data_IF_278298637369
#
_entry.id   IF_278298637369
#
_cell.length_a   1.000
_cell.length_b   1.000
_cell.length_c   1.000
_cell.angle_alpha   90.00
_cell.angle_beta   90.00
_cell.angle_gamma   90.00
#
_symmetry.space_group_name_H-M   'P 1'
#
loop_
_entity.id
_entity.type
_entity.pdbx_description
1 polymer ?
#
# COMPACT_ATOMS: atom_id res chain seq x y z
N UNK A 1 17.33 5.37 5.32
CA UNK A 1 16.00 6.17 4.63
C UNK A 1 16.28 5.40 3.30
N UNK A 2 15.71 4.78 2.75
CA UNK A 2 15.61 4.14 1.03
C UNK A 2 14.67 5.11 -0.15
N UNK A 3 15.58 5.18 -0.84
CA UNK A 3 15.10 6.67 -1.82
C UNK A 3 14.27 5.86 -2.56
N UNK A 4 13.13 6.03 -2.97
CA UNK A 4 12.52 5.24 -4.18
C UNK A 4 12.82 6.16 -5.45
N UNK A 5 13.20 5.35 -6.96
CA UNK A 5 13.91 5.98 -7.56
C UNK A 5 12.77 5.75 -9.04
N UNK A 6 12.41 6.73 -9.49
CA UNK A 6 11.97 6.15 -10.90
C UNK A 6 12.62 6.37 -12.10
N UNK A 7 12.93 5.19 -13.06
CA UNK A 7 13.93 4.92 -13.75
C UNK A 7 13.07 5.19 -14.93
N UNK A 8 13.76 6.16 -16.15
CA UNK A 8 13.22 6.06 -17.01
C UNK A 8 14.19 5.16 -17.99
N UNK A 9 13.41 4.54 -18.67
CA UNK A 9 13.89 2.67 -19.91
C UNK A 9 14.84 3.27 -20.80
N UNK A 10 14.94 4.73 -20.87
CA UNK A 10 16.28 4.91 -22.14
C UNK A 10 17.39 5.57 -21.21
N UNK A 11 17.95 5.22 -19.82
CA UNK A 11 18.88 4.49 -19.18
C UNK A 11 19.81 5.99 -19.05
N UNK A 12 19.08 7.01 -19.55
CA UNK A 12 19.72 8.21 -19.20
C UNK A 12 19.21 9.06 -18.22
N UNK A 13 18.15 8.74 -16.85
CA UNK A 13 18.20 9.43 -15.85
C UNK A 13 17.25 8.74 -14.81
N UNK A 14 18.12 8.92 -13.28
CA UNK A 14 17.68 8.63 -12.37
C UNK A 14 16.85 9.78 -11.76
N UNK A 15 15.67 9.52 -11.16
CA UNK A 15 15.05 10.57 -10.52
C UNK A 15 14.55 10.16 -9.04
N UNK A 16 15.51 10.47 -8.23
CA UNK A 16 14.76 10.09 -6.99
C UNK A 16 13.93 10.86 -6.23
N UNK A 17 13.13 9.87 -5.98
CA UNK A 17 11.90 10.67 -5.05
C UNK A 17 12.65 10.49 -3.67
N UNK A 18 12.58 11.53 -2.80
CA UNK A 18 12.32 11.27 -1.50
C UNK A 18 11.08 11.02 -1.01
N UNK A 19 10.76 10.59 0.03
CA UNK A 19 9.85 9.50 0.38
C UNK A 19 8.54 11.01 1.30
N UNK A 20 8.02 11.50 -0.02
CA UNK A 20 6.91 11.89 0.65
C UNK A 20 6.89 13.67 1.15
N UNK A 21 7.31 14.38 0.49
CA UNK A 21 7.34 16.03 0.76
C UNK A 21 6.40 16.87 0.06
N UNK A 22 5.55 16.23 -0.65
CA UNK A 22 4.65 17.08 -1.26
C UNK A 22 3.19 16.62 -1.52
N UNK A 23 2.37 17.06 -0.60
CA UNK A 23 0.57 16.97 -0.90
C UNK A 23 0.28 18.34 -0.83
N UNK A 24 0.01 18.47 -2.27
CA UNK A 24 -0.93 19.70 -2.66
C UNK A 24 -2.40 19.11 -2.55
N UNK A 25 -3.43 19.42 -1.98
CA UNK A 25 -4.51 19.08 -2.48
C UNK A 25 -5.30 20.71 -3.22
N UNK A 26 -5.52 20.19 -4.31
CA UNK A 26 -5.89 20.90 -5.38
C UNK A 26 -7.44 20.84 -5.39
N UNK A 27 -8.90 20.99 -5.23
CA UNK A 27 -9.88 20.44 -5.81
C UNK A 27 -10.23 21.34 -7.39
N UNK A 28 -10.43 19.93 -7.82
CA UNK A 28 -11.07 20.08 -9.47
C UNK A 28 -12.16 20.84 -9.60
N UNK A 29 -12.98 21.51 -9.98
CA UNK A 29 -13.90 21.96 -10.06
C UNK A 29 -14.78 21.51 -10.95
N UNK A 30 -14.72 20.47 -12.12
CA UNK A 30 -15.49 19.84 -12.63
C UNK A 30 -15.59 18.77 -12.01
N UNK A 31 -15.33 17.82 -11.57
CA UNK A 31 -15.75 16.77 -10.62
C UNK A 31 -15.58 15.93 -9.36
N UNK A 32 -15.77 17.28 -8.13
CA UNK A 32 -15.54 16.94 -6.99
C UNK A 32 -14.74 15.25 -6.18
N UNK A 33 -13.81 15.61 -7.01
CA UNK A 33 -12.98 14.09 -6.71
C UNK A 33 -11.82 14.69 -6.13
N UNK A 34 -11.25 14.33 -4.69
CA UNK A 34 -9.69 14.61 -4.53
C UNK A 34 -8.57 14.01 -5.25
N UNK A 35 -8.04 14.93 -5.66
CA UNK A 35 -6.30 14.44 -6.45
C UNK A 35 -5.52 14.98 -5.64
N UNK A 36 -4.94 13.66 -5.17
CA UNK A 36 -4.04 13.56 -4.74
C UNK A 36 -2.98 13.54 -4.93
N UNK A 37 -1.67 14.14 -5.07
CA UNK A 37 -0.76 14.31 -6.52
C UNK A 37 0.77 13.23 -5.29
N UNK A 38 1.20 12.34 -6.05
CA UNK A 38 2.93 11.61 -5.76
C UNK A 38 3.08 12.48 -6.38
N UNK A 39 3.69 13.37 -7.18
CA UNK A 39 4.59 13.95 -8.07
C UNK A 39 5.65 14.95 -6.88
N UNK A 40 6.68 14.46 -7.23
CA UNK A 40 7.96 15.44 -7.08
C UNK A 40 8.16 16.26 -8.47
N UNK A 41 8.53 17.76 -8.82
CA UNK A 41 8.73 18.44 -9.79
C UNK A 41 9.62 17.81 -10.57
N UNK A 42 9.57 17.32 -11.84
CA UNK A 42 10.65 16.93 -12.61
C UNK A 42 11.36 17.68 -13.50
N UNK A 43 12.15 18.89 -13.02
CA UNK A 43 12.72 19.99 -13.90
C UNK A 43 13.43 18.97 -15.33
N UNK A 44 13.80 18.08 -14.64
CA UNK A 44 14.79 17.81 -15.73
C UNK A 44 14.41 17.14 -17.44
N UNK A 45 13.22 16.44 -16.76
CA UNK A 45 12.43 15.63 -17.72
C UNK A 45 11.41 16.82 -19.00
N UNK A 46 11.52 17.89 -18.26
CA UNK A 46 10.74 19.01 -18.89
C UNK A 46 11.79 19.90 -19.80
N UNK A 47 13.09 19.85 -19.50
CA UNK A 47 13.93 20.83 -20.52
C UNK A 47 14.02 19.79 -21.98
N UNK A 48 13.92 18.39 -21.82
CA UNK A 48 13.40 18.13 -23.66
C UNK A 48 12.59 18.25 -24.41
N UNK A 49 11.25 19.00 -23.74
CA UNK A 49 10.18 19.39 -23.97
C UNK A 49 9.19 20.51 -24.33
N UNK A 50 9.17 20.67 -25.87
CA UNK A 50 9.18 22.16 -25.13
C UNK A 50 7.53 22.93 -25.30
N UNK A 51 6.48 22.16 -25.43
CA UNK A 51 5.38 22.27 -25.11
C UNK A 51 4.28 21.50 -24.59
N UNK A 52 2.97 21.57 -24.41
CA UNK A 52 1.76 20.88 -23.19
C UNK A 52 1.68 19.44 -24.46
N UNK A 53 1.50 19.43 -25.91
CA UNK A 53 1.33 18.49 -26.97
C UNK A 53 2.20 17.72 -27.13
N UNK A 54 3.48 18.07 -27.09
CA UNK A 54 5.00 17.50 -27.30
C UNK A 54 5.11 16.62 -26.07
N UNK A 55 4.81 17.17 -24.45
CA UNK A 55 4.82 16.37 -23.42
C UNK A 55 4.02 15.29 -23.41
N UNK A 56 2.77 15.51 -24.01
CA UNK A 56 1.46 14.53 -23.83
C UNK A 56 1.84 13.09 -24.97
N UNK A 57 2.53 13.44 -25.69
CA UNK A 57 2.97 12.57 -26.82
C UNK A 57 4.38 12.00 -26.39
N UNK A 58 5.60 12.53 -25.85
CA UNK A 58 6.33 12.25 -25.12
C UNK A 58 6.14 10.92 -23.81
N UNK A 59 5.03 11.67 -22.91
CA UNK A 59 4.96 10.71 -22.16
C UNK A 59 4.14 9.90 -22.46
N UNK A 60 3.34 9.68 -23.53
CA UNK A 60 2.77 8.54 -24.14
C UNK A 60 3.20 7.29 -24.36
N UNK A 61 4.93 7.68 -24.85
CA UNK A 61 5.51 6.91 -25.79
C UNK A 61 6.08 6.66 -24.77
N UNK A 62 6.70 7.04 -22.96
CA UNK A 62 8.17 6.73 -22.33
C UNK A 62 7.34 5.80 -21.76
N UNK A 63 7.78 4.41 -21.48
CA UNK A 63 7.77 3.87 -20.55
C UNK A 63 8.44 4.23 -19.13
N UNK A 64 8.11 3.58 -17.77
CA UNK A 64 8.11 4.14 -16.36
C UNK A 64 8.04 2.66 -15.59
N UNK A 65 9.78 2.96 -15.22
CA UNK A 65 10.07 2.11 -13.82
C UNK A 65 9.72 2.10 -12.85
N UNK A 66 8.73 2.32 -11.69
CA UNK A 66 9.23 2.30 -10.37
C UNK A 66 9.82 1.51 -10.07
N UNK A 67 11.27 1.99 -9.73
CA UNK A 67 12.49 0.79 -9.06
C UNK A 67 12.69 1.15 -7.23
N UNK A 68 12.46 0.44 -6.40
CA UNK A 68 12.67 0.49 -5.20
C UNK A 68 13.24 -0.45 -4.58
N UNK A 69 14.41 -0.31 -3.27
CA UNK A 69 14.89 -1.56 -3.23
C UNK A 69 15.56 -2.32 -4.41
N UNK A 70 16.30 -1.70 -5.51
CA UNK A 70 16.22 -2.75 -6.90
C UNK A 70 15.67 -3.36 -7.20
N UNK A 71 14.21 -3.08 -7.11
CA UNK A 71 13.27 -4.19 -7.78
C UNK A 71 12.07 -3.10 -8.41
N UNK A 72 12.09 -3.42 -9.89
CA UNK A 72 11.39 -2.83 -11.15
C UNK A 72 10.13 -3.35 -11.55
N UNK A 73 8.87 -2.49 -10.98
CA UNK A 73 8.01 -2.62 -10.70
C UNK A 73 7.02 -2.19 -12.15
N UNK A 74 6.54 -3.05 -12.89
CA UNK A 74 5.91 -2.42 -14.13
C UNK A 74 4.35 -1.53 -13.74
N UNK A 75 4.37 -0.36 -14.97
CA UNK A 75 3.50 0.80 -15.35
C UNK A 75 2.80 0.49 -16.28
N UNK A 76 1.53 0.50 -16.00
CA UNK A 76 0.61 0.46 -17.96
C UNK A 76 1.02 2.26 -18.33
N UNK A 77 0.83 2.17 -19.30
CA UNK A 77 1.12 3.59 -20.42
C UNK A 77 -0.56 3.85 -20.38
N UNK A 78 -0.85 5.10 -20.07
CA UNK A 78 0.39 6.54 -19.80
C UNK A 78 0.23 6.98 -18.37
N UNK A 79 1.38 6.33 -17.40
CA UNK A 79 1.70 6.60 -16.09
C UNK A 79 1.46 7.88 -15.24
N UNK A 80 0.91 8.38 -15.88
CA UNK A 80 1.75 10.33 -15.84
C UNK A 80 -0.26 10.77 -16.24
N UNK A 81 -1.14 11.08 -14.86
CA UNK A 81 -1.86 12.43 -15.08
C UNK A 81 -1.00 13.68 -15.13
N UNK A 82 -0.79 14.51 -16.08
CA UNK A 82 -0.68 16.20 -15.71
C UNK A 82 -1.23 17.01 -15.32
N UNK A 83 -1.63 17.34 -14.17
CA UNK A 83 -2.26 18.27 -13.73
C UNK A 83 -1.66 19.78 -13.72
N UNK A 84 -2.61 20.70 -14.04
CA UNK A 84 -2.09 22.28 -14.32
C UNK A 84 -2.59 23.21 -13.22
N UNK A 85 -1.55 23.49 -12.50
CA UNK A 85 -2.12 24.05 -11.30
C UNK A 85 -2.03 25.96 -12.01
N UNK A 86 -3.16 26.12 -11.38
CA UNK A 86 -3.66 27.92 -11.75
C UNK A 86 -2.99 29.07 -11.59
N UNK A 87 -2.34 28.80 -10.89
CA UNK A 87 -0.94 30.02 -10.34
C UNK A 87 0.23 29.78 -11.82
N UNK A 88 1.30 31.24 -11.88
CA UNK A 88 2.04 31.30 -13.21
C UNK A 88 3.39 30.29 -13.24
N UNK A 89 3.18 28.76 -12.26
CA UNK A 89 4.28 28.05 -12.32
C UNK A 89 3.89 26.98 -13.45
N UNK A 90 4.07 26.78 -14.23
CA UNK A 90 3.77 25.18 -15.41
C UNK A 90 4.31 23.62 -14.09
N UNK A 91 3.74 23.64 -13.34
CA UNK A 91 3.80 22.96 -12.51
C UNK A 91 3.30 21.60 -12.77
N UNK A 92 4.12 20.26 -13.38
CA UNK A 92 3.76 18.84 -14.18
C UNK A 92 3.75 18.07 -12.63
N UNK A 93 3.18 17.12 -12.48
CA UNK A 93 3.32 16.14 -11.53
C UNK A 93 3.34 14.73 -12.28
N UNK A 94 3.84 13.91 -11.89
CA UNK A 94 3.85 12.42 -12.62
C UNK A 94 3.40 11.07 -11.56
N UNK A 95 2.07 10.67 -11.94
CA UNK A 95 1.75 9.61 -11.37
C UNK A 95 1.04 8.08 -11.48
N UNK A 96 2.08 7.47 -11.63
CA UNK A 96 2.21 6.02 -12.19
C UNK A 96 0.92 5.49 -11.47
N UNK A 97 0.32 5.13 -13.14
CA UNK A 97 -1.17 4.30 -13.09
C UNK A 97 -0.03 2.97 -13.14
N UNK A 98 -0.15 1.76 -11.74
CA UNK A 98 -0.29 0.56 -11.97
C UNK A 98 -0.93 0.17 -12.79
N UNK A 99 -0.28 -1.51 -13.06
CA UNK A 99 -1.03 -2.40 -13.78
C UNK A 99 -2.60 -3.05 -13.24
N UNK A 100 -3.25 -3.54 -13.29
CA UNK A 100 -4.70 -3.82 -12.54
C UNK A 100 -5.79 -2.68 -11.74
N UNK A 101 -6.81 -2.95 -11.20
CA UNK A 101 -7.80 -1.95 -11.42
C UNK A 101 -7.39 -1.23 -9.65
N UNK A 102 -6.34 -1.19 -9.39
CA UNK A 102 -6.00 -0.26 -8.15
C UNK A 102 -5.92 0.61 -7.54
N UNK A 103 -5.78 1.78 -8.86
CA UNK A 103 -5.98 3.48 -8.92
C UNK A 103 -6.69 3.98 -8.49
N UNK A 104 -7.88 3.81 -7.93
CA UNK A 104 -8.97 4.26 -7.28
C UNK A 104 -8.66 4.70 -5.84
N UNK A 105 -8.23 3.56 -5.27
CA UNK A 105 -8.38 3.59 -3.84
C UNK A 105 -6.39 3.73 -3.23
N UNK A 106 -5.42 4.22 -4.28
CA UNK A 106 -4.20 4.58 -4.01
C UNK A 106 -4.39 5.56 -3.13
N UNK A 107 -5.00 7.02 -3.37
CA UNK A 107 -5.44 8.23 -3.29
C UNK A 107 -5.86 8.15 -1.52
N UNK A 108 -6.85 7.52 -1.53
CA UNK A 108 -7.43 7.77 -0.26
C UNK A 108 -6.22 6.71 0.77
N UNK A 109 -5.74 6.02 0.52
CA UNK A 109 -4.69 5.46 1.52
C UNK A 109 -3.25 6.66 1.76
N UNK A 110 -2.73 6.46 0.51
CA UNK A 110 -1.51 7.54 0.87
C UNK A 110 -2.25 8.94 1.13
N UNK A 111 -3.64 9.33 0.88
CA UNK A 111 -3.87 10.68 1.87
C UNK A 111 -3.89 10.21 3.42
N UNK A 112 -4.70 9.45 3.55
CA UNK A 112 -4.79 8.39 4.93
C UNK A 112 -3.36 8.46 5.80
N UNK A 113 -2.49 8.17 5.30
CA UNK A 113 -0.80 7.63 5.74
C UNK A 113 -0.27 9.15 5.73
N UNK A 114 -0.56 9.85 4.79
CA UNK A 114 0.19 11.23 4.68
C UNK A 114 -0.30 12.14 5.52
N UNK A 115 -1.85 12.20 5.82
CA UNK A 115 -2.89 12.46 7.44
C UNK A 115 -2.09 12.26 8.51
N UNK A 116 -1.67 11.26 8.59
CA UNK A 116 -1.06 10.34 10.00
C UNK A 116 0.58 10.48 10.27
N UNK A 117 0.90 10.40 9.11
CA UNK A 117 2.40 11.29 9.42
C UNK A 117 2.27 12.83 9.46
N UNK A 118 1.92 13.74 9.02
CA UNK A 118 1.33 14.85 9.54
C UNK A 118 1.20 15.16 10.98
N UNK A 119 0.67 14.12 11.49
CA UNK A 119 0.67 14.77 12.58
C UNK A 119 1.63 13.69 13.47
N UNK A 120 2.62 13.14 13.10
CA UNK A 120 3.97 12.74 13.59
C UNK A 120 3.77 11.11 14.23
N UNK A 121 2.42 10.53 13.45
CA UNK A 121 1.65 9.48 14.04
C UNK A 121 1.36 8.85 15.67
N UNK A 122 1.46 10.10 16.37
CA UNK A 122 1.26 10.18 17.77
C UNK A 122 0.41 9.44 18.56
N UNK A 123 -1.11 9.10 17.90
CA UNK A 123 -1.86 8.24 18.25
C UNK A 123 -1.34 6.61 17.83
N UNK A 124 -1.05 6.56 16.84
CA UNK A 124 -0.47 5.10 16.55
C UNK A 124 0.90 4.45 16.88
N UNK A 125 1.55 5.26 17.48
CA UNK A 125 2.70 4.97 18.52
C UNK A 125 2.55 5.03 19.74
N UNK A 126 1.41 5.76 20.29
CA UNK A 126 0.96 5.67 21.72
C UNK A 126 0.03 4.31 21.67
N UNK A 127 -0.49 3.88 20.90
CA UNK A 127 -1.15 1.85 20.73
C UNK A 127 -0.13 1.37 20.57
N UNK A 128 1.00 1.13 19.72
CA UNK A 128 1.72 0.96 19.55
C UNK A 128 2.54 0.58 20.91
N UNK A 129 3.49 1.41 21.58
CA UNK A 129 4.01 1.21 22.90
C UNK A 129 2.66 0.55 24.23
N UNK A 130 1.41 1.67 24.18
CA UNK A 130 0.78 0.25 25.19
C UNK A 130 0.27 -1.00 25.02
N UNK A 131 0.22 -1.78 23.48
CA UNK A 131 0.20 -3.16 23.36
C UNK A 131 1.54 -3.24 23.87
N UNK A 132 2.69 -2.60 23.28
CA UNK A 132 4.06 -3.58 24.33
C UNK A 132 4.08 -3.46 25.80
N UNK A 133 3.81 -2.65 26.59
CA UNK A 133 3.45 -2.74 27.75
C UNK A 133 2.45 -3.56 28.18
N UNK A 134 1.25 -3.73 27.51
CA UNK A 134 0.52 -4.62 28.09
C UNK A 134 0.89 -6.28 27.74
N UNK A 135 1.94 -6.42 27.12
CA UNK A 135 2.55 -7.77 27.22
C UNK A 135 3.48 -8.13 27.85
N UNK A 136 3.69 -7.13 28.76
CA UNK A 136 4.96 -6.70 29.42
C UNK A 136 6.58 -6.61 28.73
N UNK A 137 6.84 -6.25 27.63
CA UNK A 137 7.98 -5.47 26.82
C UNK A 137 8.35 -4.93 27.84
N UNK A 138 10.01 -4.54 27.79
CA UNK A 138 10.41 -3.20 27.90
C UNK A 138 10.61 -2.33 26.81
N UNK A 139 10.74 -2.73 25.82
CA UNK A 139 10.82 -2.02 24.49
C UNK A 139 10.63 -2.62 23.26
N UNK A 140 9.91 -1.91 22.07
CA UNK A 140 10.02 -2.13 20.87
C UNK A 140 10.80 -3.18 20.08
N UNK A 141 11.88 -2.64 20.39
CA UNK A 141 13.44 -3.52 20.20
C UNK A 141 13.44 -4.69 19.93
N UNK A 142 12.38 -5.27 21.18
CA UNK A 142 12.71 -6.46 22.05
C UNK A 142 11.62 -7.30 21.64
N UNK A 143 10.44 -7.03 20.49
CA UNK A 143 9.47 -7.33 19.79
C UNK A 143 9.31 -7.67 18.43
N UNK A 144 9.15 -8.19 17.65
CA UNK A 144 8.74 -8.44 16.45
C UNK A 144 7.03 -8.21 16.47
N UNK A 145 6.49 -6.84 16.12
CA UNK A 145 5.25 -6.25 15.49
C UNK A 145 4.89 -6.61 14.28
N UNK A 146 3.66 -7.79 13.90
CA UNK A 146 3.48 -7.95 12.90
C UNK A 146 2.05 -7.54 12.92
N UNK A 147 1.60 -6.82 11.38
CA UNK A 147 0.62 -6.01 11.43
C UNK A 147 -0.53 -6.66 10.73
N UNK A 148 -1.76 -7.02 10.99
CA UNK A 148 -2.62 -8.50 10.40
C UNK A 148 -3.72 -7.07 9.64
N UNK A 149 -4.27 -7.29 8.76
CA UNK A 149 -5.10 -6.82 7.99
C UNK A 149 -6.44 -7.46 7.32
N UNK A 150 -7.03 -8.26 8.31
CA UNK A 150 -8.31 -9.08 7.47
C UNK A 150 -9.50 -8.39 7.07
N UNK A 151 -9.65 -8.41 5.59
CA UNK A 151 -10.67 -7.71 4.87
C UNK A 151 -11.31 -9.18 4.44
N UNK A 152 -12.95 -8.78 5.07
CA UNK A 152 -14.08 -9.76 4.91
C UNK A 152 -15.34 -8.69 4.88
N UNK A 153 -16.07 -8.38 6.09
CA UNK A 153 -17.11 -7.08 5.70
C UNK A 153 -18.11 -7.33 4.12
N UNK A 154 -17.71 -6.47 3.26
CA UNK A 154 -18.21 -6.16 2.09
C UNK A 154 -17.79 -7.23 1.09
N UNK A 155 -16.67 -7.92 1.29
CA UNK A 155 -16.25 -8.90 0.42
C UNK A 155 -16.88 -10.25 0.79
N UNK A 156 -17.44 -10.29 1.73
CA UNK A 156 -18.27 -11.49 2.25
C UNK A 156 -19.79 -11.56 1.13
N UNK A 157 -19.98 -12.41 0.05
CA UNK A 157 -20.79 -12.35 -0.96
C UNK A 157 -20.79 -11.74 -2.12
N UNK A 158 -19.39 -10.97 -2.22
CA UNK A 158 -18.90 -9.53 -3.23
C UNK A 158 -19.35 -10.11 -4.33
N UNK A 159 -20.37 -9.76 -5.09
CA UNK A 159 -20.89 -10.45 -6.71
C UNK A 159 -19.91 -10.12 -7.60
N UNK A 160 -18.53 -9.03 -7.63
CA UNK A 160 -17.52 -9.40 -8.25
C UNK A 160 -16.33 -10.61 -8.17
N UNK A 161 -17.04 -11.57 -7.30
CA UNK A 161 -16.08 -12.43 -6.80
C UNK A 161 -14.89 -13.17 -6.16
N UNK A 162 -15.09 -11.96 -5.17
CA UNK A 162 -13.60 -12.15 -3.74
C UNK A 162 -13.95 -13.28 -3.44
N UNK A 163 -12.57 -14.25 -3.28
CA UNK A 163 -12.00 -14.98 -2.08
C UNK A 163 -12.07 -14.05 -1.19
N UNK A 164 -11.99 -14.50 0.64
CA UNK A 164 -11.49 -14.27 1.50
C UNK A 164 -10.53 -15.08 2.28
N UNK A 165 -9.87 -14.68 2.94
CA UNK A 165 -9.14 -15.25 3.84
C UNK A 165 -9.56 -16.56 4.52
N UNK A 166 -8.65 -17.68 4.82
CA UNK A 166 -9.57 -18.67 5.07
C UNK A 166 -8.74 -18.90 6.59
N UNK A 167 -9.31 -19.37 7.60
CA UNK A 167 -8.77 -19.41 9.24
C UNK A 167 -6.99 -20.36 8.61
N UNK A 168 -7.06 -21.43 7.64
CA UNK A 168 -6.25 -21.97 7.27
C UNK A 168 -4.73 -21.26 6.95
N UNK A 169 -5.05 -20.05 6.23
CA UNK A 169 -4.23 -18.68 5.13
C UNK A 169 -3.64 -18.30 6.80
N UNK A 170 -4.63 -17.81 7.65
CA UNK A 170 -4.51 -17.25 9.25
C UNK A 170 -3.60 -17.64 10.16
N UNK A 171 -3.95 -19.18 10.21
CA UNK A 171 -2.94 -19.85 10.26
C UNK A 171 -2.04 -20.54 10.19
N UNK A 172 -1.01 -20.67 8.84
CA UNK A 172 -0.11 -20.57 8.25
C UNK A 172 0.80 -19.54 8.32
N UNK A 173 -0.13 -18.07 8.16
CA UNK A 173 0.79 -16.98 8.33
C UNK A 173 1.37 -16.26 9.42
N UNK A 174 0.67 -16.85 10.64
CA UNK A 174 1.08 -16.65 11.72
C UNK A 174 2.14 -17.26 12.52
N UNK A 175 1.99 -18.94 12.25
CA UNK A 175 2.78 -19.94 12.29
C UNK A 175 4.44 -19.17 11.59
N UNK A 176 3.71 -19.13 9.97
CA UNK A 176 5.53 -18.24 9.62
C UNK A 176 6.66 -17.74 10.10
N UNK A 177 5.24 -16.31 11.04
CA UNK A 177 6.04 -15.45 11.46
C UNK A 177 6.67 -15.97 13.01
N UNK A 178 5.80 -16.61 13.76
CA UNK A 178 6.30 -17.42 15.10
C UNK A 178 7.39 -18.32 14.62
N UNK A 179 7.40 -18.84 14.01
CA UNK A 179 8.78 -19.52 13.56
C UNK A 179 9.83 -18.76 13.12
N UNK A 180 9.87 -17.57 12.73
CA UNK A 180 10.88 -17.21 12.15
C UNK A 180 11.28 -16.46 13.23
N UNK A 181 10.75 -15.93 14.21
CA UNK A 181 10.79 -14.65 14.65
C UNK A 181 10.56 -14.48 16.27
N UNK A 182 11.13 -13.71 17.45
CA UNK A 182 11.35 -13.83 18.89
C UNK A 182 9.90 -13.44 19.05
N UNK A 183 9.28 -13.31 20.04
CA UNK A 183 8.71 -12.81 20.78
C UNK A 183 7.46 -11.58 19.90
N UNK A 184 6.87 -12.46 19.22
CA UNK A 184 5.87 -12.19 18.21
C UNK A 184 4.33 -11.69 18.90
N UNK A 185 4.30 -10.51 18.43
CA UNK A 185 2.53 -9.84 18.45
C UNK A 185 2.19 -9.23 17.40
N UNK A 186 1.00 -9.57 17.03
CA UNK A 186 -0.16 -9.54 16.24
C UNK A 186 -0.58 -8.52 16.48
N UNK A 187 -0.46 -7.35 15.47
CA UNK A 187 -1.74 -6.35 15.38
C UNK A 187 -2.82 -6.38 14.50
N UNK A 188 -3.80 -6.54 14.94
CA UNK A 188 -5.06 -6.74 13.71
C UNK A 188 -5.97 -5.93 14.56
N UNK A 189 -6.23 -5.48 12.24
CA UNK A 189 -7.42 -4.94 12.21
C UNK A 189 -7.83 -5.79 11.42
N UNK A 190 -9.69 -5.43 11.78
CA UNK A 190 -10.50 -6.58 10.77
C UNK A 190 -12.00 -5.38 10.80
N UNK A 191 -12.55 -5.36 9.49
CA UNK A 191 -13.83 -5.33 8.85
C UNK A 191 -14.90 -5.92 10.52
N UNK A 192 -14.57 -7.30 10.44
CA UNK A 192 -15.04 -8.43 11.09
C UNK A 192 -14.65 -9.17 12.21
N UNK A 193 -14.26 -8.07 13.48
CA UNK A 193 -13.54 -8.54 14.72
C UNK A 193 -13.95 -9.80 15.20
N UNK A 194 -15.70 -10.24 15.34
CA UNK A 194 -16.25 -11.27 16.03
C UNK A 194 -15.21 -12.34 15.31
N UNK A 195 -15.65 -13.03 13.83
CA UNK A 195 -15.33 -13.68 12.70
C UNK A 195 -13.33 -13.94 13.07
N UNK A 196 -12.84 -12.75 13.40
CA UNK A 196 -11.34 -12.89 13.15
C UNK A 196 -10.84 -13.31 14.89
N UNK A 197 -11.67 -12.91 15.71
CA UNK A 197 -11.24 -13.69 16.99
C UNK A 197 -11.66 -14.87 17.36
N UNK A 198 -12.27 -15.63 16.46
CA UNK A 198 -13.30 -17.25 15.89
C UNK A 198 -11.87 -17.87 15.62
N UNK A 199 -11.42 -17.37 14.71
CA UNK A 199 -10.68 -18.54 13.59
C UNK A 199 -9.09 -17.51 13.78
N UNK A 200 -8.63 -16.75 14.51
CA UNK A 200 -7.48 -16.58 14.85
C UNK A 200 -6.82 -17.86 15.61
N UNK A 201 -5.16 -18.28 15.42
CA UNK A 201 -4.63 -19.46 16.16
C UNK A 201 -4.66 -19.34 17.61
N UNK A 202 -5.15 -20.25 18.45
CA UNK A 202 -5.13 -20.18 20.07
C UNK A 202 -3.87 -19.84 20.65
N UNK A 203 -3.41 -19.45 21.26
CA UNK A 203 -2.14 -18.75 22.39
C UNK A 203 -1.22 -18.12 21.07
N UNK A 204 -1.34 -17.36 20.94
CA UNK A 204 -1.09 -16.11 20.05
C UNK A 204 -1.31 -14.75 20.45
N UNK A 205 -0.13 -13.95 20.57
CA UNK A 205 -0.31 -12.74 20.94
C UNK A 205 -0.79 -11.49 20.28
N UNK A 206 -2.06 -11.36 20.49
CA UNK A 206 -2.88 -10.34 19.36
C UNK A 206 -3.26 -9.20 20.22
N UNK A 207 -3.59 -7.93 19.63
CA UNK A 207 -3.74 -6.82 19.74
C UNK A 207 -5.08 -6.31 19.06
N UNK A 208 -6.45 -6.34 19.08
CA UNK A 208 -7.05 -5.99 18.14
C UNK A 208 -6.85 -4.09 18.18
N UNK A 209 -7.21 -3.82 16.89
CA UNK A 209 -7.70 -1.90 16.61
C UNK A 209 -8.95 -1.67 17.29
N UNK A 210 -9.17 -0.69 17.44
CA UNK A 210 -10.36 -0.23 17.64
C UNK A 210 -10.88 1.11 17.29
N UNK A 211 -9.61 1.42 16.33
CA UNK A 211 -9.73 2.78 15.69
C UNK A 211 -10.62 2.57 14.42
N UNK A 212 -11.89 3.58 14.53
CA UNK A 212 -12.89 4.28 13.32
C UNK A 212 -12.05 4.51 12.44
N UNK A 213 -11.02 5.23 12.78
CA UNK A 213 -10.20 6.43 12.06
C UNK A 213 -9.02 5.47 10.92
N UNK A 214 -9.38 5.23 9.64
CA UNK A 214 -8.55 4.69 8.57
C UNK A 214 -7.02 5.09 8.53
N UNK A 215 -6.57 6.33 8.84
CA UNK A 215 -5.30 6.68 8.96
C UNK A 215 -4.60 6.02 10.08
N UNK A 216 -4.94 6.68 11.50
CA UNK A 216 -4.64 5.20 12.80
C UNK A 216 -4.86 4.02 12.45
N UNK A 217 -5.48 3.48 11.32
CA UNK A 217 -5.36 1.93 11.83
C UNK A 217 -4.13 1.76 10.32
N UNK A 218 -3.96 2.79 9.34
CA UNK A 218 -2.63 2.22 8.84
C UNK A 218 -1.19 3.03 8.95
N UNK A 219 -1.27 3.78 9.99
CA UNK A 219 -0.39 4.48 10.40
C UNK A 219 -0.13 3.38 11.45
N UNK A 220 -0.71 2.74 12.25
CA UNK A 220 -0.61 1.99 13.30
C UNK A 220 0.40 0.76 12.57
N UNK A 221 -0.42 -0.06 11.57
CA UNK A 221 -0.06 -1.68 10.89
C UNK A 221 1.40 -1.28 10.06
N UNK A 222 1.40 -0.07 9.82
CA UNK A 222 2.97 0.28 9.11
C UNK A 222 3.79 0.92 10.03
N UNK A 223 3.82 1.15 10.81
CA UNK A 223 4.64 0.86 11.94
C UNK A 223 5.36 -0.31 12.92
N UNK A 224 4.35 -1.46 11.75
CA UNK A 224 4.62 -2.78 12.85
C UNK A 224 6.05 -3.06 11.55
N UNK A 225 7.01 -4.41 12.07
CA UNK A 225 7.80 -5.24 11.33
C UNK A 225 7.68 -5.81 9.50
N UNK A 226 6.63 -6.10 10.18
CA UNK A 226 5.94 -7.03 9.22
C UNK A 226 4.39 -6.91 9.12
N UNK A 227 4.12 -7.59 7.82
CA UNK A 227 2.46 -7.59 7.46
C UNK A 227 1.72 -9.22 7.12
N UNK A 228 0.78 -9.18 7.76
CA UNK A 228 0.08 -10.04 7.40
C UNK A 228 -1.12 -9.35 6.26
N UNK A 229 -1.15 -9.78 4.73
CA UNK A 229 -1.88 -9.37 4.19
C UNK A 229 -3.17 -10.51 4.07
N UNK A 230 -4.64 -10.15 3.63
CA UNK A 230 -5.55 -10.83 2.91
C UNK A 230 -5.90 -9.85 1.69
N UNK A 231 -7.57 -10.25 1.94
CA UNK A 231 -7.84 -9.61 -0.07
C UNK A 231 -8.45 -8.01 0.13
N UNK A 232 -7.85 -6.90 -0.72
CA UNK A 232 -8.00 -5.78 -1.22
C UNK A 232 -7.01 -4.95 -1.28
N UNK A 233 -7.27 -3.80 -2.09
CA UNK A 233 -6.09 -2.89 -1.83
C UNK A 233 -5.83 -2.35 -0.61
N UNK A 234 -6.73 -2.04 0.39
CA UNK A 234 -5.95 -1.34 1.90
C UNK A 234 -4.98 -2.70 2.27
N UNK A 235 -5.64 -3.65 2.19
CA UNK A 235 -4.14 -4.58 2.69
C UNK A 235 -3.20 -4.55 2.04
N UNK A 236 -3.43 -4.82 0.73
CA UNK A 236 -2.18 -4.36 -0.41
C UNK A 236 -1.27 -3.69 -0.01
N UNK A 237 -1.64 -2.15 0.15
CA UNK A 237 -1.50 -0.85 0.35
C UNK A 237 -0.44 -1.10 1.92
N UNK A 238 -0.92 -1.57 2.86
CA UNK A 238 0.25 -2.08 4.29
C UNK A 238 1.13 -2.46 4.04
N UNK A 239 0.89 -3.82 3.47
CA UNK A 239 1.99 -4.36 3.10
C UNK A 239 3.24 -4.19 2.01
N UNK A 240 2.88 -2.85 1.37
CA UNK A 240 3.45 -2.01 0.52
C UNK A 240 4.35 -0.57 1.67
N UNK A 241 3.94 -0.58 2.42
CA UNK A 241 4.56 0.61 3.49
C UNK A 241 5.10 0.51 4.50
N UNK A 242 4.37 -1.28 4.83
CA UNK A 242 5.38 -1.45 5.90
C UNK A 242 6.69 -1.97 5.48
N UNK A 243 7.11 -1.81 4.74
CA UNK A 243 8.97 -2.44 4.09
C UNK A 243 9.13 -3.36 4.72
N UNK A 244 8.78 -4.59 5.21
CA UNK A 244 9.51 -5.75 5.90
C UNK A 244 8.68 -7.23 5.19
N UNK A 245 9.01 -7.98 5.84
CA UNK A 245 8.08 -9.48 5.56
C UNK A 245 6.81 -9.19 5.38
N UNK A 246 5.96 -9.35 4.25
CA UNK A 246 4.85 -9.82 4.18
C UNK A 246 4.24 -11.10 3.27
N UNK A 247 3.04 -11.75 3.75
CA UNK A 247 2.25 -13.01 3.70
C UNK A 247 0.95 -12.58 2.79
N UNK A 248 0.89 -12.80 1.61
CA UNK A 248 -0.56 -12.99 1.25
C UNK A 248 -1.31 -14.05 0.67
N UNK A 249 -2.63 -13.84 1.16
CA UNK A 249 -3.66 -14.87 0.41
C UNK A 249 -3.79 -15.28 -1.41
N UNK A 250 -3.19 -15.81 -0.95
CA UNK A 250 -2.83 -16.28 -2.71
C UNK A 250 -3.96 -16.62 -3.92
N UNK A 251 -5.12 -16.67 -3.55
CA UNK A 251 -6.10 -17.15 -4.54
C UNK A 251 -7.68 -16.13 -3.94
N UNK A 252 -6.76 -14.69 -4.54
CA UNK A 252 -8.28 -13.95 -3.44
C UNK A 252 -9.10 -13.81 -5.01
N UNK A 253 -9.55 -14.44 -5.76
CA UNK A 253 -10.40 -14.57 -7.03
C UNK A 253 -11.17 -15.84 -7.01
N UNK A 254 -12.55 -16.03 -6.98
CA UNK A 254 -13.48 -16.60 -7.35
C UNK A 254 -13.27 -17.19 -8.94
N UNK A 255 -13.16 -18.95 -9.55
CA UNK A 255 -13.03 -18.74 -10.86
C UNK A 255 -13.97 -18.76 -11.62
N UNK A 256 -14.08 -18.34 -12.98
CA UNK A 256 -14.90 -17.86 -13.50
C UNK A 256 -15.54 -16.55 -13.24
N UNK A 257 -15.39 -16.03 -12.26
CA UNK A 257 -16.01 -14.36 -11.78
C UNK A 257 -15.29 -13.18 -12.80
N UNK A 258 -16.03 -12.50 -12.29
CA UNK A 258 -15.56 -10.92 -13.00
C UNK A 258 -13.96 -10.43 -12.90
N UNK A 259 -13.92 -10.33 -11.18
CA UNK A 259 -12.42 -10.41 -10.64
C UNK A 259 -11.42 -11.63 -11.37
N UNK A 260 -12.03 -12.88 -11.04
CA UNK A 260 -10.38 -13.20 -11.71
C UNK A 260 -10.27 -13.12 -13.44
N UNK A 261 -10.79 -12.56 -13.81
CA UNK A 261 -10.42 -11.85 -15.17
C UNK A 261 -9.48 -11.18 -16.01
N UNK A 262 -9.96 -10.23 -14.46
CA UNK A 262 -8.49 -9.10 -14.44
C UNK A 262 -7.28 -9.39 -13.83
N UNK A 263 -7.08 -11.00 -13.54
CA UNK A 263 -6.00 -11.39 -12.91
C UNK A 263 -5.13 -11.97 -14.17
N UNK A 264 -3.62 -12.02 -14.03
CA UNK A 264 -2.55 -13.23 -14.85
C UNK A 264 -2.97 -14.57 -14.14
N UNK A 265 -2.61 -15.55 -14.55
CA UNK A 265 -3.35 -16.77 -14.44
C UNK A 265 -2.60 -17.10 -13.42
N UNK A 266 -1.90 -16.88 -12.72
CA UNK A 266 -0.95 -17.36 -11.41
C UNK A 266 -0.37 -16.33 -10.51
N UNK A 267 -1.89 -14.56 -11.00
CA UNK A 267 -1.42 -13.50 -9.81
C UNK A 267 -0.40 -12.64 -9.92
N UNK A 268 0.68 -13.35 -10.56
CA UNK A 268 1.81 -12.85 -10.11
C UNK A 268 1.86 -11.22 -11.04
N UNK A 269 0.92 -10.93 -11.61
CA UNK A 269 0.36 -9.13 -12.19
C UNK A 269 -0.24 -8.38 -10.50
N UNK A 270 -0.81 -8.95 -10.05
CA UNK A 270 -0.82 -8.24 -8.35
C UNK A 270 -0.36 -8.38 -7.91
N UNK A 271 0.53 -9.34 -6.91
CA UNK A 271 1.50 -9.62 -5.73
C UNK A 271 2.66 -9.52 -6.15
N UNK A 272 3.34 -8.55 -4.89
CA UNK A 272 4.42 -7.95 -5.07
C UNK A 272 5.59 -9.39 -5.22
N UNK A 273 6.35 -9.66 -5.92
CA UNK A 273 7.19 -10.85 -5.90
C UNK A 273 8.33 -11.09 -5.01
N UNK A 274 8.42 -10.29 -4.34
CA UNK A 274 8.78 -10.46 -3.11
C UNK A 274 8.27 -10.90 -1.83
N UNK A 275 6.98 -11.00 -1.61
CA UNK A 275 6.14 -11.21 -1.10
C UNK A 275 5.51 -12.62 -0.89
N UNK A 276 5.40 -13.40 0.03
CA UNK A 276 5.09 -14.81 0.25
C UNK A 276 3.77 -14.91 0.06
N UNK A 277 3.01 -15.44 -0.88
CA UNK A 277 2.00 -16.26 -1.28
C UNK A 277 1.93 -17.70 -0.21
N UNK A 278 0.63 -17.90 0.47
CA UNK A 278 0.23 -18.95 0.86
C UNK A 278 -1.54 -19.60 0.62
#
# INVERSE_FOLDING_TARGET
>A
MDHQTILLDNGEEKVYCNPINTFKNERNSTNNQAIVFLGKKIPALFKKVRNESTTKTFLKQTKFTLTTKGMKIPTMAPAISAVKNNSNNNTHFLCPIFMGGFGNMMFQLAAHFGAAMSKGMREAKSKIDQTVKRFNIGSTRDVTLVGVHVRRGDMVNHKFGYNIATPEYLTKAVQYFKSKYKNVIFIISSQDIPWTKANMPNNTNVEYLTSPKREIIVATLTLCNHTITTVGSFSWWIGWLTGGEVTYFKWPAKEGSRLRKQYSKDFSDFFYPGWIGM
#
